data_IF_992479019923
#
_entry.id   IF_992479019923
#
_cell.length_a   1.000
_cell.length_b   1.000
_cell.length_c   1.000
_cell.angle_alpha   90.00
_cell.angle_beta   90.00
_cell.angle_gamma   90.00
#
_symmetry.space_group_name_H-M   'P 1'
#
loop_
_entity.id
_entity.type
_entity.pdbx_description
1 polymer ?
#
# COMPACT_ATOMS: atom_id res chain seq x y z
N UNK A 1 0.64 -2.82 12.84
CA UNK A 1 -0.31 -3.26 12.25
C UNK A 1 0.28 -3.11 11.08
N UNK A 2 -0.24 -4.34 9.56
CA UNK A 2 -0.56 -4.46 8.28
C UNK A 2 -1.74 -4.97 8.03
N UNK A 3 -2.92 -4.30 7.39
CA UNK A 3 -4.13 -5.35 7.35
C UNK A 3 -3.95 -5.04 5.39
N UNK A 4 -3.62 -6.17 5.14
CA UNK A 4 -3.91 -6.73 3.79
C UNK A 4 -5.29 -6.73 2.95
N UNK A 5 -5.97 -6.11 2.50
CA UNK A 5 -6.94 -6.43 2.50
C UNK A 5 -7.35 -6.43 1.03
N UNK A 6 -9.27 -6.51 0.49
CA UNK A 6 -9.62 -6.83 -1.33
C UNK A 6 -9.00 -5.81 -1.74
N UNK A 7 -9.49 -4.46 -1.69
CA UNK A 7 -9.45 -3.26 -1.95
C UNK A 7 -8.21 -2.57 -1.84
N UNK A 8 -7.61 -2.81 -0.28
CA UNK A 8 -6.09 -1.61 -0.09
C UNK A 8 -5.56 -2.35 0.79
N UNK A 9 -4.35 -2.11 1.37
CA UNK A 9 -3.06 -2.74 2.20
C UNK A 9 -3.13 -0.99 3.02
N UNK A 10 -3.70 -1.31 4.23
CA UNK A 10 -3.03 -0.38 5.72
C UNK A 10 -2.30 -0.72 6.62
N UNK A 11 -1.50 0.10 6.73
CA UNK A 11 -1.01 0.16 7.96
C UNK A 11 -0.47 1.37 9.09
N UNK A 12 -0.43 0.84 10.42
CA UNK A 12 -0.73 1.45 11.61
C UNK A 12 0.95 1.52 12.12
N UNK A 13 1.00 2.33 12.77
CA UNK A 13 2.60 2.67 13.96
C UNK A 13 2.06 2.83 15.42
N UNK A 14 2.09 2.36 16.22
CA UNK A 14 1.63 2.30 17.28
C UNK A 14 2.69 1.59 18.37
N UNK A 15 2.63 2.55 19.69
CA UNK A 15 3.17 1.44 21.32
C UNK A 15 2.17 1.21 22.12
N UNK A 16 1.55 -0.43 22.67
CA UNK A 16 1.04 -0.50 24.05
C UNK A 16 1.83 -0.71 25.08
N UNK A 17 1.36 -0.41 26.18
CA UNK A 17 2.07 -0.09 27.02
C UNK A 17 0.85 -0.21 28.34
N UNK A 18 1.40 -0.31 29.88
CA UNK A 18 0.66 -0.43 30.82
C UNK A 18 0.49 1.10 31.15
N UNK A 19 -1.20 1.34 31.02
CA UNK A 19 -1.61 2.80 31.31
C UNK A 19 -0.82 3.27 32.92
N UNK A 20 -0.20 4.61 32.93
CA UNK A 20 -0.39 5.35 34.12
C UNK A 20 -1.15 6.11 35.20
N UNK A 21 -2.27 5.97 34.24
CA UNK A 21 -2.99 6.45 34.33
C UNK A 21 -4.21 5.20 35.52
N UNK A 22 -4.53 5.08 36.60
CA UNK A 22 -5.07 4.08 37.37
C UNK A 22 -6.66 3.71 36.75
N UNK A 23 -7.21 4.79 36.05
CA UNK A 23 -8.37 4.29 35.21
C UNK A 23 -8.72 3.46 34.22
N UNK A 24 -6.66 3.11 33.67
CA UNK A 24 -7.24 2.14 32.24
C UNK A 24 -6.01 1.35 32.99
N UNK A 25 -6.07 0.02 32.05
CA UNK A 25 -5.43 -0.99 32.21
C UNK A 25 -3.93 -0.71 31.64
N UNK A 26 -3.77 -0.66 30.33
CA UNK A 26 -3.35 -0.39 29.13
C UNK A 26 -3.49 1.12 28.58
N UNK A 27 -2.25 1.62 27.49
CA UNK A 27 -2.29 2.52 26.79
C UNK A 27 -1.84 2.17 25.16
N UNK A 28 -2.72 2.74 24.32
CA UNK A 28 -2.07 2.71 23.02
C UNK A 28 -1.93 4.06 22.34
N UNK A 29 -0.66 4.33 21.78
CA UNK A 29 -0.40 5.46 21.46
C UNK A 29 -0.05 5.32 19.69
N UNK A 30 -1.04 6.21 18.88
CA UNK A 30 -0.52 5.72 17.98
C UNK A 30 0.60 6.86 17.47
N UNK A 31 1.50 6.76 16.31
CA UNK A 31 2.29 7.19 15.93
C UNK A 31 2.24 7.61 14.54
N UNK A 32 1.99 6.93 13.79
CA UNK A 32 1.81 6.82 12.28
C UNK A 32 1.04 6.09 11.17
N UNK A 33 0.58 6.63 10.16
CA UNK A 33 -0.33 5.11 9.45
C UNK A 33 0.57 5.64 8.48
N UNK A 34 0.34 4.46 7.07
CA UNK A 34 0.48 4.52 5.71
C UNK A 34 -0.49 3.19 5.05
N UNK A 35 -0.45 3.43 3.86
CA UNK A 35 -1.02 2.13 3.05
C UNK A 35 -0.59 2.50 1.42
N UNK A 36 -1.20 1.35 1.00
CA UNK A 36 -1.55 1.29 -0.97
C UNK A 36 -2.95 1.05 -1.26
N UNK A 37 -3.83 2.35 -1.72
CA UNK A 37 -4.93 2.15 -1.80
C UNK A 37 -5.20 1.00 -3.19
N UNK A 38 -4.23 0.80 -4.25
CA UNK A 38 -4.00 -0.13 -5.37
C UNK A 38 -3.99 -1.89 -5.00
N UNK A 39 -2.97 -1.86 -3.86
CA UNK A 39 -2.46 -2.71 -3.27
C UNK A 39 -3.46 -3.51 -2.41
N UNK A 40 -4.38 -4.82 -3.08
CA UNK A 40 -5.57 -5.15 -2.67
C UNK A 40 -5.70 -6.28 -3.32
N UNK A 41 -6.00 -7.74 -2.84
CA UNK A 41 -6.21 -9.26 -3.25
C UNK A 41 -6.93 -8.73 -3.77
N UNK A 42 -8.18 -8.02 -4.33
CA UNK A 42 -8.51 -8.12 -5.90
C UNK A 42 -8.33 -7.39 -6.83
N UNK A 43 -7.73 -6.20 -6.45
CA UNK A 43 -6.94 -5.02 -7.53
C UNK A 43 -6.05 -6.59 -7.96
N UNK A 44 -4.94 -7.14 -7.07
CA UNK A 44 -4.21 -8.24 -7.37
C UNK A 44 -4.52 -9.07 -8.37
N UNK A 45 -6.05 -9.45 -8.44
CA UNK A 45 -6.26 -10.89 -8.55
C UNK A 45 -6.88 -9.46 -10.59
N UNK A 46 -7.60 -8.68 -10.42
CA UNK A 46 -7.62 -7.54 -11.44
C UNK A 46 -6.64 -7.32 -12.51
N UNK A 47 -5.53 -7.31 -11.73
CA UNK A 47 -4.04 -7.06 -12.54
C UNK A 47 -3.35 -8.37 -13.16
N UNK A 48 -4.21 -9.43 -12.39
CA UNK A 48 -3.46 -10.84 -12.99
C UNK A 48 -4.28 -11.00 -14.22
N UNK A 49 -5.57 -10.96 -14.21
CA UNK A 49 -6.47 -10.76 -15.23
C UNK A 49 -5.99 -9.85 -16.43
N UNK A 50 -5.63 -8.87 -16.29
CA UNK A 50 -5.19 -7.81 -17.14
C UNK A 50 -3.97 -8.29 -17.97
N UNK A 51 -3.19 -9.03 -17.46
CA UNK A 51 -2.08 -9.70 -18.06
C UNK A 51 -2.27 -10.89 -19.11
N UNK A 52 -3.25 -11.58 -18.09
CA UNK A 52 -3.69 -12.82 -19.29
C UNK A 52 -4.71 -12.61 -19.93
N UNK A 53 -5.22 -11.54 -20.43
CA UNK A 53 -5.63 -10.99 -21.40
C UNK A 53 -4.93 -9.95 -22.36
N UNK A 54 -3.55 -10.03 -21.83
CA UNK A 54 -2.85 -9.23 -22.41
C UNK A 54 -2.11 -10.51 -23.40
N UNK A 55 -1.81 -11.95 -22.57
CA UNK A 55 -1.11 -12.42 -23.57
C UNK A 55 -1.71 -13.50 -24.38
N UNK A 56 -3.23 -13.17 -24.50
CA UNK A 56 -4.13 -13.84 -25.37
C UNK A 56 -4.98 -12.65 -26.17
N UNK A 57 -3.68 -11.03 -26.27
CA UNK A 57 -4.43 -10.02 -27.00
C UNK A 57 -4.81 -10.84 -28.51
N UNK A 58 -3.85 -11.16 -29.37
CA UNK A 58 -4.70 -11.25 -30.47
C UNK A 58 -5.41 -12.14 -31.08
N UNK A 59 -5.51 -13.50 -30.28
CA UNK A 59 -6.80 -14.26 -30.23
C UNK A 59 -8.17 -13.55 -29.69
N UNK A 60 -8.30 -12.77 -28.73
CA UNK A 60 -9.27 -11.89 -28.34
C UNK A 60 -9.55 -11.08 -29.33
N UNK A 61 -8.87 -10.32 -29.65
CA UNK A 61 -8.40 -9.24 -31.05
C UNK A 61 -9.90 -9.69 -32.32
N UNK A 62 -9.14 -10.81 -32.31
CA UNK A 62 -10.08 -11.49 -33.70
C UNK A 62 -11.39 -11.66 -33.24
N UNK A 63 -11.76 -12.08 -31.83
CA UNK A 63 -13.21 -11.94 -31.42
C UNK A 63 -13.67 -10.70 -30.41
N UNK A 64 -13.05 -10.11 -31.53
CA UNK A 64 -13.77 -8.30 -30.56
C UNK A 64 -13.52 -8.45 -29.22
N UNK A 65 -13.14 -8.73 -28.38
CA UNK A 65 -13.36 -8.75 -27.54
C UNK A 65 -12.56 -7.95 -26.05
N UNK A 66 -13.43 -7.05 -25.81
CA UNK A 66 -13.15 -5.95 -24.90
C UNK A 66 -12.62 -6.32 -23.50
N UNK A 67 -11.51 -5.10 -22.90
CA UNK A 67 -11.32 -5.04 -21.67
C UNK A 67 -11.85 -4.25 -20.47
N UNK A 68 -12.31 -4.11 -19.38
CA UNK A 68 -12.03 -2.90 -18.48
C UNK A 68 -10.46 -2.83 -18.03
N UNK A 69 -10.16 -1.73 -17.70
CA UNK A 69 -8.71 -1.10 -17.47
C UNK A 69 -9.07 -1.70 -15.56
N UNK A 70 -8.10 -2.82 -15.00
CA UNK A 70 -8.07 -2.80 -13.62
C UNK A 70 -8.02 -1.68 -12.41
N UNK A 71 -8.15 -2.04 -11.39
CA UNK A 71 -8.38 -0.97 -10.72
C UNK A 71 -6.93 -1.10 -9.52
N UNK A 72 -6.03 -0.51 -10.13
CA UNK A 72 -4.61 -1.08 -10.36
C UNK A 72 -3.78 0.77 -10.29
N UNK A 73 -2.58 0.85 -9.63
CA UNK A 73 -2.29 2.40 -10.39
C UNK A 73 -1.31 1.78 -11.93
N UNK A 74 -0.87 2.86 -12.48
CA UNK A 74 0.07 2.05 -13.71
C UNK A 74 0.06 1.98 -14.40
N UNK A 75 -1.26 0.96 -14.63
CA UNK A 75 -1.72 0.65 -16.18
C UNK A 75 -1.63 1.31 -17.56
N UNK A 76 -0.80 0.87 -18.30
CA UNK A 76 -0.77 1.38 -19.48
C UNK A 76 -2.18 1.18 -20.42
N UNK A 77 -2.87 2.04 -20.42
CA UNK A 77 -3.93 2.43 -20.58
C UNK A 77 -4.10 2.54 -22.51
N UNK A 78 -3.10 2.51 -22.74
CA UNK A 78 -2.99 2.24 -24.24
C UNK A 78 -2.34 1.39 -24.63
N UNK A 79 -2.00 0.33 -23.72
CA UNK A 79 -1.74 -1.27 -23.96
C UNK A 79 -2.94 -1.69 -25.35
N UNK A 80 -3.64 -1.48 -25.14
CA UNK A 80 -4.88 -2.33 -26.26
C UNK A 80 -5.53 -1.21 -27.15
N UNK A 81 -5.04 0.08 -26.80
CA UNK A 81 -6.16 1.23 -27.94
C UNK A 81 -8.04 1.04 -27.61
N UNK A 82 -8.55 0.55 -28.37
CA UNK A 82 -9.70 0.83 -28.25
C UNK A 82 -10.49 -0.46 -27.62
N UNK A 83 -9.51 -1.69 -28.06
CA UNK A 83 -10.43 -2.58 -26.81
C UNK A 83 -10.45 -2.58 -25.39
N UNK A 84 -9.66 -1.58 -24.98
CA UNK A 84 -9.72 -1.27 -23.57
C UNK A 84 -11.26 -0.37 -23.60
N UNK A 85 -12.11 -0.51 -22.94
CA UNK A 85 -13.58 0.44 -22.60
C UNK A 85 -13.80 0.19 -21.29
N UNK A 86 -14.78 1.24 -21.22
CA UNK A 86 -15.32 1.02 -19.70
C UNK A 86 -17.09 0.55 -19.50
N UNK A 87 -17.55 0.02 -20.23
CA UNK A 87 -18.23 -0.56 -20.51
C UNK A 87 -18.71 -1.45 -19.62
N UNK A 88 -19.85 -1.95 -19.55
CA UNK A 88 -20.35 -2.66 -18.69
C UNK A 88 -19.63 -4.52 -19.26
N UNK A 89 -20.22 -4.54 -20.66
CA UNK A 89 -19.44 -5.69 -21.08
C UNK A 89 -17.58 -5.89 -20.74
N UNK A 90 -17.31 -5.22 -20.87
CA UNK A 90 -16.08 -4.99 -20.85
C UNK A 90 -15.42 -5.34 -19.17
N UNK A 91 -16.22 -4.83 -18.19
CA UNK A 91 -15.63 -5.19 -17.01
C UNK A 91 -16.42 -6.70 -16.82
N UNK A 92 -17.19 -7.24 -16.77
CA UNK A 92 -17.56 -8.30 -16.19
C UNK A 92 -16.55 -9.35 -17.93
N UNK A 93 -15.93 -9.45 -18.49
CA UNK A 93 -14.93 -9.68 -18.81
C UNK A 93 -13.29 -9.77 -17.95
N UNK A 94 -13.35 -8.71 -17.76
CA UNK A 94 -12.24 -8.34 -16.71
C UNK A 94 -12.70 -9.39 -15.44
N UNK A 95 -13.58 -9.25 -14.82
CA UNK A 95 -14.09 -9.96 -13.40
C UNK A 95 -14.29 -11.43 -13.83
N UNK A 96 -15.00 -11.81 -15.08
CA UNK A 96 -14.95 -13.63 -15.18
C UNK A 96 -13.28 -14.22 -15.60
N UNK A 97 -12.14 -13.58 -16.23
CA UNK A 97 -10.98 -13.94 -16.33
C UNK A 97 -10.52 -13.90 -15.02
N UNK A 98 -10.71 -12.90 -13.73
CA UNK A 98 -10.42 -13.02 -12.74
C UNK A 98 -10.51 -14.08 -11.93
N UNK A 99 -11.65 -14.30 -11.83
CA UNK A 99 -12.48 -15.37 -11.34
C UNK A 99 -11.87 -16.63 -11.40
N UNK A 100 -10.94 -16.84 -12.54
CA UNK A 100 -10.82 -17.96 -13.12
C UNK A 100 -9.17 -18.50 -12.23
N UNK A 101 -8.70 -17.27 -12.06
CA UNK A 101 -7.16 -16.90 -11.57
C UNK A 101 -7.34 -16.68 -10.29
N UNK A 102 -8.34 -16.90 -9.16
CA UNK A 102 -8.46 -16.83 -8.20
C UNK A 102 -7.97 -17.75 -7.04
N UNK A 103 -8.05 -19.34 -7.23
CA UNK A 103 -7.29 -20.37 -6.88
C UNK A 103 -5.95 -19.99 -6.89
N UNK A 104 -5.39 -19.86 -8.44
CA UNK A 104 -3.73 -19.24 -8.39
C UNK A 104 -3.56 -18.06 -7.06
N UNK A 105 -4.48 -17.49 -7.05
CA UNK A 105 -3.66 -16.17 -6.05
C UNK A 105 -3.78 -17.06 -4.42
N UNK A 106 -4.78 -17.55 -4.22
CA UNK A 106 -5.17 -18.40 -2.73
C UNK A 106 -4.46 -19.36 -2.26
N UNK A 107 -4.61 -20.67 -3.25
CA UNK A 107 -3.22 -21.69 -3.08
C UNK A 107 -2.48 -21.76 -3.29
N UNK A 108 -1.33 -20.51 -3.31
CA UNK A 108 -0.17 -21.22 -3.61
C UNK A 108 0.53 -21.12 -1.93
N UNK A 109 1.22 -22.34 -2.03
CA UNK A 109 2.13 -22.74 -1.30
C UNK A 109 3.78 -22.92 -1.41
N UNK A 110 4.81 -23.18 -0.55
CA UNK A 110 5.76 -23.30 -1.03
C UNK A 110 6.39 -24.25 -2.27
N UNK A 111 5.66 -25.41 -2.05
CA UNK A 111 6.39 -26.37 -3.39
C UNK A 111 5.78 -25.68 -4.52
N UNK A 112 4.48 -25.53 -4.86
CA UNK A 112 4.35 -24.96 -5.80
C UNK A 112 4.97 -23.48 -6.51
N UNK A 113 5.30 -23.04 -5.81
CA UNK A 113 6.13 -21.68 -6.09
C UNK A 113 7.02 -22.29 -6.82
N UNK A 114 8.06 -23.16 -5.58
CA UNK A 114 9.47 -23.02 -6.23
C UNK A 114 8.65 -24.63 -7.74
N UNK A 115 8.01 -25.26 -7.42
CA UNK A 115 7.72 -26.02 -8.73
C UNK A 115 7.20 -24.95 -9.98
N UNK A 116 6.75 -24.09 -9.79
CA UNK A 116 6.82 -22.55 -10.82
C UNK A 116 7.81 -22.10 -11.11
N UNK A 117 8.59 -21.74 -10.44
CA UNK A 117 10.06 -21.48 -10.62
C UNK A 117 11.25 -22.25 -11.17
N UNK A 118 10.77 -23.69 -11.06
CA UNK A 118 11.88 -24.40 -11.66
C UNK A 118 11.06 -24.75 -13.16
N UNK A 119 10.00 -24.62 -13.36
CA UNK A 119 9.36 -24.94 -14.30
C UNK A 119 9.15 -26.09 -14.28
N UNK A 120 8.88 -27.18 -13.47
CA UNK A 120 7.89 -28.33 -12.84
C UNK A 120 6.76 -28.33 -13.37
N UNK A 121 6.16 -29.72 -12.97
CA UNK A 121 4.65 -29.40 -13.11
C UNK A 121 4.02 -29.37 -11.28
N UNK A 122 3.24 -28.93 -11.59
CA UNK A 122 2.39 -28.81 -10.35
C UNK A 122 0.61 -28.49 -10.76
N UNK A 123 0.01 -28.59 -9.30
CA UNK A 123 -0.93 -28.75 -9.76
C UNK A 123 -1.63 -27.71 -8.18
N UNK A 124 -2.83 -27.26 -8.69
CA UNK A 124 -3.62 -26.07 -7.89
C UNK A 124 -4.76 -26.36 -7.67
N UNK A 125 -5.76 -26.68 -6.49
CA UNK A 125 -6.97 -27.30 -6.32
C UNK A 125 -7.57 -26.22 -6.99
N UNK A 126 -8.70 -26.48 -8.00
CA UNK A 126 -9.77 -25.37 -8.98
C UNK A 126 -9.18 -24.77 -9.72
N UNK A 127 -7.48 -24.77 -10.71
CA UNK A 127 -6.85 -24.30 -10.87
C UNK A 127 -6.73 -24.89 -12.76
N UNK A 128 -7.17 -24.00 -13.32
CA UNK A 128 -6.44 -24.97 -14.66
C UNK A 128 -5.78 -23.80 -15.64
N UNK A 129 -4.60 -24.16 -16.18
CA UNK A 129 -3.60 -22.73 -16.54
C UNK A 129 -4.04 -23.02 -18.26
N UNK A 130 -4.49 -23.57 -18.70
CA UNK A 130 -5.74 -23.47 -20.33
C UNK A 130 -6.60 -23.65 -19.74
N UNK A 131 -7.66 -22.56 -19.74
CA UNK A 131 -8.97 -22.56 -19.50
C UNK A 131 -9.86 -21.97 -20.65
N UNK A 132 -11.09 -22.41 -20.55
CA UNK A 132 -12.21 -22.15 -21.29
C UNK A 132 -12.68 -21.12 -20.54
N UNK A 133 -13.54 -20.02 -21.47
CA UNK A 133 -14.46 -19.02 -20.64
C UNK A 133 -15.08 -18.82 -21.30
N UNK A 134 -16.60 -18.13 -21.26
CA UNK A 134 -17.31 -17.12 -22.35
C UNK A 134 -16.95 -15.09 -21.59
N UNK A 135 -16.51 -14.80 -22.55
CA UNK A 135 -16.54 -13.66 -23.11
C UNK A 135 -17.14 -12.69 -23.84
N UNK A 136 -17.58 -11.45 -23.52
CA UNK A 136 -18.27 -10.45 -24.19
C UNK A 136 -17.50 -10.00 -25.44
N UNK A 137 -17.83 -9.94 -26.76
CA UNK A 137 -17.27 -8.75 -27.71
C UNK A 137 -17.95 -7.37 -27.26
N UNK A 138 -17.66 -6.46 -28.35
CA UNK A 138 -18.31 -4.71 -28.00
C UNK A 138 -19.69 -4.78 -28.20
N UNK A 139 -20.01 -5.84 -28.82
CA UNK A 139 -21.65 -6.13 -28.72
C UNK A 139 -22.26 -6.20 -27.91
N UNK A 140 -22.01 -6.78 -26.86
CA UNK A 140 -22.51 -7.54 -25.76
C UNK A 140 -23.10 -8.85 -26.48
N UNK A 141 -22.05 -9.67 -27.48
CA UNK A 141 -22.32 -11.02 -27.49
C UNK A 141 -21.23 -12.21 -26.79
N UNK A 142 -21.77 -12.95 -26.41
CA UNK A 142 -20.70 -13.51 -25.78
C UNK A 142 -20.06 -14.69 -26.25
N UNK A 143 -18.95 -15.03 -26.35
CA UNK A 143 -18.25 -16.03 -27.33
C UNK A 143 -17.66 -16.88 -26.70
N UNK A 144 -17.07 -18.06 -26.86
CA UNK A 144 -16.04 -18.60 -26.23
C UNK A 144 -14.83 -18.32 -26.38
N UNK A 145 -14.23 -18.84 -25.15
CA UNK A 145 -12.31 -18.24 -25.40
C UNK A 145 -11.78 -19.19 -24.79
N UNK A 146 -10.64 -20.00 -25.44
CA UNK A 146 -9.60 -20.55 -24.79
C UNK A 146 -8.55 -19.38 -24.17
N UNK A 147 -8.18 -19.39 -23.22
CA UNK A 147 -6.97 -18.45 -22.64
C UNK A 147 -5.91 -19.52 -22.06
N UNK A 148 -5.02 -18.75 -22.19
CA UNK A 148 -3.20 -19.59 -22.01
C UNK A 148 -3.03 -18.70 -20.44
N UNK A 149 -2.82 -19.15 -19.30
CA UNK A 149 -1.78 -18.16 -18.46
C UNK A 149 0.13 -18.46 -18.51
N UNK A 150 0.32 -17.65 -18.22
CA UNK A 150 2.03 -17.64 -17.75
C UNK A 150 2.10 -17.52 -16.33
N UNK A 151 2.02 -18.90 -15.67
CA UNK A 151 2.17 -18.85 -14.24
C UNK A 151 3.29 -18.63 -13.55
N UNK A 152 4.55 -18.74 -14.25
CA UNK A 152 5.40 -17.95 -13.82
C UNK A 152 5.85 -16.18 -14.06
N UNK A 153 5.06 -15.69 -15.12
CA UNK A 153 4.81 -14.20 -15.16
C UNK A 153 4.20 -13.78 -13.89
N UNK A 154 3.29 -14.26 -13.88
CA UNK A 154 2.11 -13.75 -13.12
C UNK A 154 2.43 -14.30 -11.67
N UNK A 155 3.41 -15.66 -11.03
CA UNK A 155 4.30 -15.51 -10.10
C UNK A 155 5.17 -14.31 -9.56
N UNK A 156 6.11 -14.02 -10.42
CA UNK A 156 6.58 -12.54 -10.65
C UNK A 156 6.28 -11.64 -10.54
N UNK A 157 4.95 -11.46 -10.88
CA UNK A 157 3.94 -10.01 -11.03
C UNK A 157 3.53 -9.56 -9.44
N UNK A 158 3.00 -11.01 -9.04
CA UNK A 158 2.57 -10.84 -7.28
C UNK A 158 3.64 -10.53 -6.16
N UNK A 159 4.52 -11.58 -6.78
CA UNK A 159 5.84 -11.30 -5.69
C UNK A 159 6.92 -9.73 -5.67
N UNK A 160 6.33 -8.80 -7.15
CA UNK A 160 6.84 -7.63 -7.05
C UNK A 160 6.08 -6.92 -6.40
N UNK A 161 4.64 -6.74 -6.41
CA UNK A 161 4.00 -6.36 -6.08
C UNK A 161 3.31 -6.15 -4.04
N UNK A 162 3.74 -7.57 -4.12
CA UNK A 162 3.85 -7.75 -2.48
C UNK A 162 4.94 -7.10 -1.64
N UNK A 163 6.27 -7.42 -2.96
CA UNK A 163 7.29 -7.01 -1.67
C UNK A 163 7.55 -5.22 -1.59
N UNK A 164 6.44 -4.64 -3.11
CA UNK A 164 6.67 -3.08 -3.25
C UNK A 164 6.23 -2.59 -1.60
N UNK A 165 4.87 -3.37 -1.44
CA UNK A 165 3.92 -3.29 -0.07
C UNK A 165 4.70 -3.05 0.92
N UNK A 166 5.59 -4.48 1.20
CA UNK A 166 6.16 -4.65 2.60
C UNK A 166 7.62 -3.55 2.72
N UNK A 167 8.00 -3.23 1.54
CA UNK A 167 8.84 -2.05 1.35
C UNK A 167 8.20 -0.50 1.78
N UNK A 168 6.91 -1.03 1.45
CA UNK A 168 6.12 0.48 1.62
C UNK A 168 6.01 1.30 3.53
N UNK A 169 5.52 -0.57 3.84
CA UNK A 169 5.38 -0.54 5.19
C UNK A 169 7.13 -0.48 5.91
N UNK A 170 8.21 -0.77 5.68
CA UNK A 170 9.10 -0.85 6.46
C UNK A 170 9.88 0.57 6.15
N UNK A 171 9.48 1.61 5.50
CA UNK A 171 9.76 3.01 5.00
C UNK A 171 9.15 3.67 6.01
N UNK A 172 7.60 3.14 6.47
CA UNK A 172 7.02 4.19 6.81
C UNK A 172 7.49 3.47 8.70
N UNK A 173 7.63 2.14 8.94
CA UNK A 173 8.15 2.01 10.60
C UNK A 173 9.33 2.89 10.04
N UNK A 174 10.25 2.64 9.84
CA UNK A 174 11.84 3.46 10.27
C UNK A 174 11.57 5.24 10.38
N UNK A 175 10.81 5.39 9.20
CA UNK A 175 10.52 6.81 9.94
C UNK A 175 9.64 7.12 11.45
N UNK A 176 9.20 5.96 11.59
CA UNK A 176 8.38 6.31 12.85
C UNK A 176 9.66 5.92 14.20
N UNK A 177 10.84 4.74 13.75
CA UNK A 177 11.74 4.90 14.55
C UNK A 177 12.82 5.87 14.57
N UNK A 178 13.02 6.61 13.97
CA UNK A 178 13.52 7.80 13.98
C UNK A 178 13.26 8.89 14.33
N UNK A 179 11.48 9.34 14.83
CA UNK A 179 11.14 10.36 15.45
C UNK A 179 10.55 9.70 16.73
N UNK A 180 10.19 8.55 16.99
CA UNK A 180 9.36 8.47 18.21
C UNK A 180 9.81 7.52 19.38
N UNK A 181 10.97 6.95 18.77
CA UNK A 181 11.23 5.29 19.28
C UNK A 181 12.76 5.43 20.14
N UNK A 182 12.13 5.68 21.61
CA UNK A 182 13.76 5.63 22.20
C UNK A 182 14.09 4.10 22.37
N UNK A 183 15.55 4.49 22.54
CA UNK A 183 16.82 3.98 21.92
C UNK A 183 16.71 2.24 23.09
N UNK A 184 15.43 2.17 23.84
CA UNK A 184 15.43 1.21 24.74
C UNK A 184 14.42 0.34 23.47
N UNK A 185 13.56 0.53 22.66
CA UNK A 185 12.70 -0.32 22.03
C UNK A 185 13.50 -1.58 21.74
N UNK A 186 13.50 -2.21 21.93
CA UNK A 186 14.25 -3.48 21.85
C UNK A 186 13.52 -5.02 20.86
N UNK A 187 12.32 -4.75 20.24
CA UNK A 187 11.32 -5.80 20.01
C UNK A 187 10.33 -4.99 19.36
N UNK A 188 9.93 -5.45 17.99
CA UNK A 188 9.46 -4.80 17.21
C UNK A 188 7.60 -6.42 16.69
N UNK A 189 6.91 -5.66 16.98
CA UNK A 189 5.74 -6.90 16.66
C UNK A 189 4.94 -6.30 15.59
N UNK A 190 5.07 -7.06 14.91
CA UNK A 190 4.30 -6.82 13.21
C UNK A 190 3.45 -8.00 12.90
N UNK A 191 1.69 -7.54 13.34
CA UNK A 191 0.66 -8.39 13.28
C UNK A 191 0.31 -7.96 11.72
N UNK A 192 0.14 -9.55 11.01
CA UNK A 192 -0.07 -9.42 9.54
C UNK A 192 -1.75 -9.58 9.41
N UNK A 193 -2.69 -8.87 9.43
CA UNK A 193 -4.14 -7.84 9.26
C UNK A 193 -4.73 -8.57 7.77
N UNK A 194 -5.86 -8.93 8.03
CA UNK A 194 -6.45 -9.12 6.78
C UNK A 194 -6.19 -10.27 5.63
N UNK A 195 -7.57 -10.54 4.88
CA UNK A 195 -7.45 -11.78 4.01
C UNK A 195 -6.24 -12.43 3.07
N UNK A 196 -5.62 -11.30 2.43
CA UNK A 196 -4.86 -11.40 1.68
C UNK A 196 -3.22 -11.99 2.64
N UNK A 197 -3.24 -10.93 3.74
CA UNK A 197 -1.86 -11.58 4.40
C UNK A 197 -1.85 -13.35 5.02
N UNK A 198 -2.89 -14.07 4.32
CA UNK A 198 -2.47 -15.01 4.48
C UNK A 198 -1.74 -15.95 3.34
N UNK A 199 -1.89 -15.37 2.26
CA UNK A 199 -0.77 -15.56 1.21
C UNK A 199 0.90 -15.76 1.85
N UNK A 200 1.25 -17.44 1.69
CA UNK A 200 2.66 -17.22 1.51
C UNK A 200 3.31 -16.72 1.19
N UNK A 201 3.20 -15.78 0.09
CA UNK A 201 4.16 -15.20 -0.37
C UNK A 201 4.23 -13.49 0.44
N UNK A 202 3.14 -13.54 1.32
CA UNK A 202 3.48 -12.19 2.10
C UNK A 202 4.39 -12.35 3.16
N UNK A 203 4.31 -13.66 3.76
CA UNK A 203 5.43 -13.91 4.87
C UNK A 203 6.10 -13.88 4.30
N UNK A 204 6.48 -14.54 3.29
CA UNK A 204 8.00 -14.50 2.54
C UNK A 204 8.08 -13.26 2.46
N UNK A 205 7.53 -12.20 1.87
CA UNK A 205 8.20 -11.15 1.78
C UNK A 205 8.42 -10.06 3.04
N UNK A 206 8.26 -10.46 3.71
CA UNK A 206 8.36 -10.02 5.30
C UNK A 206 9.41 -10.27 6.16
N UNK A 207 9.84 -11.88 6.17
CA UNK A 207 10.74 -12.71 6.25
C UNK A 207 11.88 -11.73 5.59
N UNK A 208 12.44 -12.00 4.15
CA UNK A 208 13.25 -10.96 3.24
C UNK A 208 13.34 -9.98 4.19
N UNK A 209 12.48 -9.00 4.03
CA UNK A 209 12.86 -7.71 4.54
C UNK A 209 13.14 -7.72 5.86
N UNK A 210 12.70 -7.96 6.80
CA UNK A 210 13.08 -8.42 8.59
C UNK A 210 14.75 -8.74 7.96
N UNK A 211 14.62 -9.99 7.29
CA UNK A 211 16.58 -10.13 7.16
C UNK A 211 17.42 -9.36 7.12
N UNK A 212 16.97 -7.76 5.87
CA UNK A 212 17.63 -7.13 5.25
C UNK A 212 17.73 -5.61 6.83
N UNK A 213 16.35 -5.50 7.07
CA UNK A 213 16.43 -4.48 8.37
C UNK A 213 17.45 -4.94 9.56
N UNK A 214 17.74 -6.20 9.77
CA UNK A 214 18.59 -6.15 10.79
C UNK A 214 20.30 -6.19 10.51
N UNK A 215 20.10 -6.95 8.88
CA UNK A 215 21.78 -6.53 8.51
C UNK A 215 22.42 -5.45 8.59
N UNK A 216 20.92 -4.36 7.86
CA UNK A 216 21.08 -2.86 7.65
C UNK A 216 21.66 -2.33 9.37
N UNK A 217 20.94 -2.44 10.12
CA UNK A 217 20.93 -2.15 11.58
C UNK A 217 22.17 -2.99 11.86
N UNK A 218 22.45 -4.12 11.86
CA UNK A 218 24.00 -4.64 12.85
C UNK A 218 25.33 -3.93 11.95
N UNK A 219 24.98 -3.39 10.88
CA UNK A 219 26.19 -2.77 9.74
C UNK A 219 26.09 -1.66 10.24
N UNK A 220 24.84 -0.55 10.57
CA UNK A 220 25.18 0.87 11.43
C UNK A 220 25.72 0.90 12.54
N UNK A 221 25.33 -0.22 13.58
CA UNK A 221 25.25 -0.32 14.97
C UNK A 221 26.18 -0.83 15.79
N UNK A 222 26.71 -2.15 14.78
CA UNK A 222 27.54 -3.16 15.34
C UNK A 222 26.90 -4.13 16.06
N UNK A 223 25.32 -3.76 16.80
CA UNK A 223 24.30 -4.89 17.43
C UNK A 223 23.79 -5.37 17.53
N UNK A 224 23.24 -6.11 18.24
CA UNK A 224 22.23 -7.28 17.41
C UNK A 224 20.85 -7.54 18.99
N UNK A 225 20.89 -6.35 19.47
CA UNK A 225 20.27 -6.03 20.30
C UNK A 225 18.65 -5.69 20.24
N UNK A 226 18.26 -5.89 18.64
CA UNK A 226 17.08 -5.50 17.82
C UNK A 226 16.26 -7.04 17.36
N UNK A 227 14.95 -7.15 17.77
CA UNK A 227 14.37 -8.11 17.06
C UNK A 227 12.96 -7.74 16.25
N UNK A 228 12.80 -8.62 15.37
CA UNK A 228 11.35 -8.42 15.09
C UNK A 228 10.24 -9.13 15.18
N UNK A 229 9.09 -9.36 15.54
CA UNK A 229 8.19 -10.69 15.94
C UNK A 229 7.19 -10.74 15.06
N UNK A 230 7.10 -11.75 13.95
CA UNK A 230 6.21 -11.69 12.86
C UNK A 230 4.83 -12.65 13.39
N UNK A 231 3.77 -11.73 13.51
CA UNK A 231 2.11 -13.06 14.05
C UNK A 231 1.64 -13.14 12.81
N UNK A 232 0.89 -14.28 12.90
CA UNK A 232 0.49 -15.08 12.10
C UNK A 232 -1.00 -14.54 11.48
N UNK A 233 -1.31 -14.53 10.42
CA UNK A 233 -2.95 -14.09 10.42
C UNK A 233 -4.12 -14.94 11.10
N UNK A 234 -4.38 -14.18 12.32
CA UNK A 234 -5.82 -14.59 12.83
C UNK A 234 -6.56 -15.35 12.12
N UNK A 235 -7.20 -16.73 12.51
CA UNK A 235 -8.33 -17.20 11.96
C UNK A 235 -7.25 -18.84 11.12
N UNK A 236 -6.01 -18.64 11.23
CA UNK A 236 -5.97 -19.79 10.73
C UNK A 236 -4.69 -20.83 11.46
N UNK A 237 -4.84 -21.28 11.57
CA UNK A 237 -4.10 -22.79 12.09
C UNK A 237 -2.94 -22.57 12.71
N UNK A 238 -2.25 -21.81 11.59
CA UNK A 238 -0.98 -21.43 12.03
C UNK A 238 -0.82 -20.28 13.45
N UNK A 239 -2.09 -19.50 13.35
CA UNK A 239 -1.97 -18.51 14.10
C UNK A 239 -2.65 -19.13 15.72
N UNK A 240 -3.32 -20.47 15.44
CA UNK A 240 -3.78 -21.01 16.01
C UNK A 240 -2.34 -21.78 17.36
N UNK A 241 -1.99 -22.48 16.71
CA UNK A 241 -0.49 -23.03 17.52
C UNK A 241 -0.02 -21.56 17.95
N UNK A 242 0.33 -20.58 16.87
CA UNK A 242 1.31 -19.45 17.71
C UNK A 242 0.11 -18.83 19.17
N UNK A 243 -1.01 -19.16 19.33
CA UNK A 243 -1.89 -19.16 20.21
C UNK A 243 -1.34 -19.51 21.45
N UNK A 244 -1.53 -20.80 21.70
CA UNK A 244 -1.13 -21.84 22.06
C UNK A 244 0.23 -21.84 22.62
N UNK A 245 1.14 -21.79 21.69
CA UNK A 245 2.77 -21.40 22.28
C UNK A 245 2.83 -20.35 23.36
N UNK A 246 2.15 -19.07 22.85
CA UNK A 246 2.29 -17.42 23.38
C UNK A 246 1.51 -17.45 25.01
N UNK A 247 0.46 -18.45 25.09
CA UNK A 247 -0.53 -17.78 25.84
C UNK A 247 -0.83 -19.70 26.92
N UNK A 248 -0.74 -20.45 26.22
CA UNK A 248 -1.01 -22.12 26.77
C UNK A 248 -2.54 -22.42 26.44
N UNK A 249 -3.43 -21.22 25.80
CA UNK A 249 -4.60 -21.03 25.01
C UNK A 249 -4.80 -22.29 23.89
N UNK A 250 -5.44 -23.82 23.82
CA UNK A 250 -5.39 -24.23 22.40
C UNK A 250 -6.96 -23.82 21.94
N UNK A 251 -6.87 -23.32 20.95
CA UNK A 251 -8.21 -22.00 20.08
C UNK A 251 -8.38 -22.94 18.81
N UNK A 252 -7.79 -23.79 18.58
CA UNK A 252 -8.01 -24.85 17.39
C UNK A 252 -9.51 -25.46 16.97
N UNK A 253 -9.93 -25.92 18.41
CA UNK A 253 -10.84 -26.87 18.33
C UNK A 253 -12.45 -25.54 18.04
N UNK A 254 -11.61 -23.39 18.53
CA UNK A 254 -12.88 -23.24 17.85
C UNK A 254 -13.69 -23.20 16.81
N UNK A 255 -15.11 -23.12 16.28
CA UNK A 255 -15.56 -23.23 15.15
C UNK A 255 -14.90 -21.53 14.50
N UNK A 256 -14.77 -21.94 13.28
CA UNK A 256 -14.33 -21.06 12.56
C UNK A 256 -14.92 -19.63 12.01
N UNK A 257 -16.30 -19.42 12.35
CA UNK A 257 -17.40 -18.66 12.64
C UNK A 257 -17.27 -17.62 13.70
N UNK A 258 -16.39 -18.15 14.97
CA UNK A 258 -15.90 -18.10 16.50
C UNK A 258 -14.58 -17.54 16.45
N UNK A 259 -13.43 -17.89 15.95
CA UNK A 259 -12.28 -17.72 15.40
C UNK A 259 -12.43 -15.93 15.06
N UNK A 260 -11.01 -15.30 16.31
CA UNK A 260 -10.96 -13.75 16.59
C UNK A 260 -10.04 -13.71 15.08
N UNK A 261 -10.66 -12.59 14.23
CA UNK A 261 -10.09 -12.26 13.15
C UNK A 261 -9.48 -10.55 13.09
N UNK A 262 -8.39 -10.12 12.64
CA UNK A 262 -7.98 -8.96 13.19
C UNK A 262 -9.91 -7.83 12.52
N UNK A 263 -10.33 -8.10 11.81
CA UNK A 263 -11.94 -7.25 11.76
C UNK A 263 -12.79 -7.70 13.22
N UNK A 264 -12.73 -8.55 14.00
CA UNK A 264 -12.88 -8.76 15.49
C UNK A 264 -12.55 -7.68 16.05
N UNK A 265 -10.80 -7.72 15.60
CA UNK A 265 -10.16 -6.97 16.99
C UNK A 265 -10.61 -5.92 16.77
N UNK A 266 -10.80 -4.97 15.56
CA UNK A 266 -11.01 -3.55 15.32
C UNK A 266 -12.37 -3.90 16.54
N UNK A 267 -13.49 -4.23 15.86
CA UNK A 267 -14.91 -4.70 16.87
C UNK A 267 -14.34 -4.14 18.49
N UNK A 268 -13.73 -4.63 18.76
CA UNK A 268 -13.42 -5.02 20.25
C UNK A 268 -12.28 -3.93 20.65
N UNK A 269 -11.38 -3.55 19.84
CA UNK A 269 -10.99 -1.96 20.63
C UNK A 269 -11.67 -1.50 20.27
N UNK A 270 -12.72 -0.79 19.81
CA UNK A 270 -13.79 0.55 19.26
C UNK A 270 -14.58 0.08 20.94
N UNK A 271 -14.55 -0.99 21.32
CA UNK A 271 -15.50 -1.17 22.43
C UNK A 271 -14.47 -1.12 23.75
N UNK A 272 -13.51 -1.58 24.20
CA UNK A 272 -12.47 -0.85 24.89
C UNK A 272 -11.69 0.15 25.35
N UNK A 273 -11.77 0.63 23.60
CA UNK A 273 -11.33 2.28 23.87
C UNK A 273 -12.27 3.21 24.65
N UNK A 274 -13.51 2.76 24.45
CA UNK A 274 -14.67 3.41 24.98
C UNK A 274 -13.95 4.57 26.54
N UNK A 275 -14.39 4.99 26.79
CA UNK A 275 -14.01 5.85 27.88
C UNK A 275 -14.47 5.14 29.83
N UNK A 276 -14.29 3.91 29.43
CA UNK A 276 -14.42 3.11 30.94
C UNK A 276 -13.93 2.47 31.41
N UNK A 277 -13.92 2.52 33.04
CA UNK A 277 -12.82 1.84 33.43
C UNK A 277 -12.04 0.45 33.19
N UNK A 278 -11.06 0.42 33.52
CA UNK A 278 -10.22 -0.83 32.97
C UNK A 278 -10.13 -1.05 31.59
N UNK A 279 -10.42 0.15 30.88
CA UNK A 279 -10.46 0.46 29.81
C UNK A 279 -8.78 0.23 28.86
N UNK A 280 -8.90 0.98 27.98
CA UNK A 280 -7.74 1.29 26.78
C UNK A 280 -7.59 2.87 26.82
N UNK A 281 -6.69 3.40 27.02
CA UNK A 281 -6.48 4.31 27.37
C UNK A 281 -6.04 4.65 25.33
N UNK A 282 -6.72 5.59 25.04
CA UNK A 282 -6.05 6.60 23.66
C UNK A 282 -5.97 7.57 23.60
N UNK A 283 -4.43 8.63 23.54
CA UNK A 283 -4.46 9.61 23.70
C UNK A 283 -4.86 10.41 22.41
N UNK A 284 -5.80 11.35 22.15
CA UNK A 284 -6.27 12.23 21.13
C UNK A 284 -5.58 12.55 20.27
N UNK A 285 -5.58 11.93 19.07
CA UNK A 285 -4.57 12.58 17.77
C UNK A 285 -4.93 13.94 17.56
N UNK A 286 -4.47 14.61 17.58
CA UNK A 286 -4.74 16.43 17.23
C UNK A 286 -5.63 16.09 16.22
N UNK A 287 -6.96 16.44 16.01
CA UNK A 287 -7.92 16.35 14.93
C UNK A 287 -7.81 16.94 13.92
N UNK A 288 -6.66 17.69 13.41
CA UNK A 288 -6.16 18.52 12.13
C UNK A 288 -5.96 17.23 11.48
N UNK A 289 -6.83 17.91 10.26
CA UNK A 289 -7.06 16.52 9.00
C UNK A 289 -5.58 16.85 8.35
N UNK A 290 -4.94 15.66 8.25
CA UNK A 290 -3.34 15.67 8.25
C UNK A 290 -3.27 15.25 6.60
N UNK A 291 -2.45 16.02 5.66
CA UNK A 291 -2.28 16.50 4.24
C UNK A 291 -1.90 15.18 4.10
N UNK A 292 -2.40 14.65 2.73
CA UNK A 292 -2.21 13.76 2.31
C UNK A 292 -1.12 13.08 1.76
N UNK A 293 -0.41 14.01 1.23
CA UNK A 293 0.76 13.78 0.24
C UNK A 293 1.77 14.52 0.48
N UNK A 294 3.17 13.73 0.49
CA UNK A 294 4.51 14.40 0.99
C UNK A 294 4.66 14.86 -0.86
N UNK A 295 5.12 16.35 -0.42
CA UNK A 295 5.40 16.87 -1.49
C UNK A 295 7.08 17.18 -2.48
N UNK A 296 7.56 16.74 -3.31
CA UNK A 296 9.03 16.91 -4.07
C UNK A 296 9.35 17.53 -4.81
N UNK A 297 10.34 17.04 -5.43
CA UNK A 297 10.73 17.39 -6.79
C UNK A 297 11.17 15.90 -7.68
N UNK A 298 12.13 16.10 -8.58
CA UNK A 298 12.38 15.08 -9.42
C UNK A 298 13.88 15.17 -9.81
N UNK A 299 14.35 14.45 -8.81
CA UNK A 299 16.15 14.13 -8.76
C UNK A 299 16.14 13.30 -9.47
N UNK A 300 17.20 13.36 -10.75
CA UNK A 300 17.75 11.85 -11.69
C UNK A 300 16.52 10.52 -11.60
N UNK A 301 15.61 10.74 -11.70
CA UNK A 301 14.13 10.10 -11.83
C UNK A 301 13.98 9.63 -10.27
N UNK A 302 14.06 10.26 -9.19
CA UNK A 302 13.75 9.69 -8.04
C UNK A 302 12.95 11.24 -7.53
N UNK A 303 12.14 10.54 -6.35
CA UNK A 303 11.25 11.99 -5.81
C UNK A 303 12.55 12.08 -4.76
N UNK A 304 12.06 13.52 -4.52
CA UNK A 304 12.69 13.51 -3.25
C UNK A 304 11.76 14.77 -2.26
N UNK A 305 11.84 14.69 -1.23
CA UNK A 305 10.90 15.21 -0.80
C UNK A 305 11.31 16.35 0.16
N UNK A 306 10.23 17.46 -0.31
CA UNK A 306 10.67 19.25 0.40
C UNK A 306 9.83 19.56 1.22
N UNK A 307 8.68 18.85 1.40
CA UNK A 307 7.59 19.04 2.63
C UNK A 307 7.28 18.00 2.58
N UNK A 308 7.32 17.43 4.07
CA UNK A 308 6.47 16.09 4.18
C UNK A 308 4.68 16.76 4.92
N UNK A 309 4.00 15.50 4.60
CA UNK A 309 2.43 15.23 5.07
C UNK A 309 2.48 15.67 5.99
N UNK A 310 2.93 15.39 7.41
CA UNK A 310 3.14 15.46 8.52
C UNK A 310 3.72 16.70 9.08
N UNK A 311 4.14 17.63 8.22
CA UNK A 311 4.61 18.82 8.78
C UNK A 311 3.92 19.99 8.54
N UNK A 312 3.10 19.87 7.63
CA UNK A 312 1.91 20.75 7.01
C UNK A 312 0.84 20.85 7.47
N UNK A 313 0.50 22.07 8.36
CA UNK A 313 -0.40 22.76 8.85
C UNK A 313 -1.32 23.68 8.10
N UNK A 314 -2.92 23.44 8.15
CA UNK A 314 -3.85 23.97 7.27
C UNK A 314 -4.04 25.72 7.80
N UNK A 315 -3.69 26.23 6.13
CA UNK A 315 -3.82 27.61 6.25
C UNK A 315 -2.10 28.07 6.75
N UNK A 316 -0.73 27.94 6.99
CA UNK A 316 0.38 27.81 6.89
C UNK A 316 1.25 27.40 5.74
N UNK A 317 1.51 28.98 5.51
CA UNK A 317 2.74 28.59 4.40
C UNK A 317 4.25 27.84 5.01
N UNK A 318 4.86 27.15 3.76
CA UNK A 318 5.87 26.05 4.17
C UNK A 318 6.60 26.73 3.12
N UNK A 319 8.41 26.61 3.04
CA UNK A 319 9.04 26.88 2.19
C UNK A 319 9.10 25.69 1.34
N UNK A 320 9.10 25.34 0.28
CA UNK A 320 9.05 24.52 -0.84
C UNK A 320 10.37 24.44 -1.55
N UNK A 321 10.17 26.10 -2.23
CA UNK A 321 11.79 25.96 -2.90
C UNK A 321 12.48 27.63 -2.44
N UNK A 322 13.48 27.40 -2.28
CA UNK A 322 13.83 29.24 -2.12
C UNK A 322 14.51 30.34 -3.38
N UNK A 323 14.52 30.92 -3.25
CA UNK A 323 14.83 32.07 -4.48
C UNK A 323 16.04 31.49 -5.05
N UNK A 324 16.71 30.73 -4.41
CA UNK A 324 18.10 30.66 -5.49
C UNK A 324 17.96 29.28 -5.79
N UNK A 325 16.93 28.47 -5.94
CA UNK A 325 16.73 27.23 -6.12
C UNK A 325 15.58 27.56 -7.13
N UNK A 326 14.60 28.61 -7.21
CA UNK A 326 13.58 28.97 -7.74
C UNK A 326 14.49 29.77 -9.08
N UNK A 327 14.36 29.18 -10.44
CA UNK A 327 14.66 29.69 -11.85
C UNK A 327 13.97 30.92 -12.13
N UNK A 328 13.19 31.32 -11.33
CA UNK A 328 11.99 32.65 -11.26
C UNK A 328 10.96 31.83 -12.87
N UNK A 329 10.76 30.80 -13.12
CA UNK A 329 10.11 30.00 -14.32
C UNK A 329 8.85 30.66 -13.94
N UNK A 330 8.00 30.32 -14.82
CA UNK A 330 6.43 30.47 -15.25
C UNK A 330 5.29 29.21 -15.03
N UNK A 331 5.70 28.14 -14.63
CA UNK A 331 5.61 26.67 -14.05
C UNK A 331 6.27 26.43 -13.20
N UNK A 332 5.56 25.67 -12.05
CA UNK A 332 5.56 24.98 -10.99
C UNK A 332 5.29 23.77 -11.45
N UNK A 333 6.05 22.96 -11.28
CA UNK A 333 5.91 21.33 -10.84
C UNK A 333 6.45 20.57 -10.04
N UNK A 334 5.22 20.18 -9.25
CA UNK A 334 5.18 19.82 -7.82
C UNK A 334 4.83 18.04 -8.05
N UNK A 335 5.62 17.11 -7.29
CA UNK A 335 5.51 15.85 -7.37
C UNK A 335 5.17 15.61 -5.52
N UNK A 336 4.26 14.55 -5.84
CA UNK A 336 3.30 14.14 -4.90
C UNK A 336 2.93 12.90 -4.87
N UNK A 337 3.29 12.37 -3.35
CA UNK A 337 2.65 10.78 -3.30
C UNK A 337 2.24 10.60 -1.98
N UNK A 338 1.11 9.89 -1.92
CA UNK A 338 0.73 9.36 -0.06
C UNK A 338 1.21 7.53 -0.23
N UNK A 339 2.60 7.30 -0.69
CA UNK A 339 3.51 6.57 -0.37
C UNK A 339 4.48 6.60 0.55
N UNK A 340 4.40 5.85 2.09
CA UNK A 340 5.29 5.78 2.86
C UNK A 340 7.01 5.84 2.36
N UNK A 341 6.87 5.10 1.32
CA UNK A 341 8.18 5.05 0.54
C UNK A 341 8.48 6.74 0.16
N UNK A 342 7.91 7.77 -0.25
CA UNK A 342 8.37 8.88 -0.51
C UNK A 342 9.18 9.83 0.41
N UNK A 343 9.07 9.14 1.53
CA UNK A 343 9.98 9.94 2.54
C UNK A 343 11.70 9.21 2.43
N UNK A 344 11.97 8.77 1.75
CA UNK A 344 13.50 7.63 0.99
C UNK A 344 14.40 8.02 0.80
N UNK A 345 13.88 9.27 -0.28
CA UNK A 345 14.66 9.67 -1.60
C UNK A 345 14.90 8.37 -2.49
N UNK A 346 14.26 7.00 -2.58
CA UNK A 346 14.33 6.41 -3.38
C UNK A 346 13.05 6.11 -4.04
N UNK A 347 12.09 6.29 -3.84
CA UNK A 347 10.59 6.28 -4.63
C UNK A 347 10.84 6.91 -5.96
N UNK A 348 10.54 6.05 -6.96
CA UNK A 348 11.08 6.47 -8.47
C UNK A 348 10.06 7.35 -8.55
N UNK A 349 10.25 7.88 -9.89
CA UNK A 349 9.38 9.38 -10.19
C UNK A 349 7.98 8.67 -10.76
N UNK A 350 8.12 7.40 -11.60
CA UNK A 350 7.23 6.98 -12.64
C UNK A 350 6.14 6.74 -11.29
N UNK A 351 6.91 6.37 -9.72
CA UNK A 351 6.55 6.20 -8.33
C UNK A 351 5.00 7.44 -7.91
N UNK A 352 5.10 8.72 -8.55
CA UNK A 352 4.59 9.63 -8.18
C UNK A 352 3.46 10.55 -9.19
N UNK A 353 2.86 11.15 -8.36
CA UNK A 353 1.65 11.82 -9.59
C UNK A 353 2.88 13.45 -9.53
N UNK A 354 1.94 14.36 -10.51
CA UNK A 354 2.94 15.84 -10.68
C UNK A 354 1.08 16.54 -10.76
N UNK A 355 1.68 17.65 -10.51
CA UNK A 355 1.04 18.74 -10.84
C UNK A 355 1.50 19.99 -11.37
N UNK A 356 1.05 20.75 -12.59
CA UNK A 356 1.98 21.87 -13.13
C UNK A 356 1.28 23.08 -12.59
N UNK A 357 1.97 24.31 -11.88
CA UNK A 357 0.84 25.20 -11.70
C UNK A 357 1.48 26.71 -12.22
N UNK A 358 0.73 27.05 -12.80
CA UNK A 358 1.15 28.48 -13.84
C UNK A 358 1.65 29.35 -12.53
N UNK A 359 3.00 30.18 -12.54
CA UNK A 359 2.87 31.53 -11.56
C UNK A 359 3.27 32.52 -12.66
N UNK A 360 3.33 34.04 -11.85
CA UNK A 360 3.59 35.06 -12.22
C UNK A 360 5.20 34.60 -12.48
N UNK A 361 5.97 35.26 -13.49
CA UNK A 361 7.64 35.13 -13.88
C UNK A 361 8.00 36.60 -12.95
N UNK A 362 8.38 35.95 -12.03
CA UNK A 362 9.14 37.03 -10.47
C UNK A 362 10.65 36.19 -10.57
N UNK A 363 11.24 37.04 -10.28
CA UNK A 363 12.95 36.55 -9.52
C UNK A 363 12.87 37.06 -8.31
N UNK A 364 13.73 36.20 -7.38
CA UNK A 364 14.60 36.48 -6.33
C UNK A 364 13.43 36.25 -5.16
N UNK A 365 12.19 34.99 -5.72
CA UNK A 365 11.20 34.90 -4.96
C UNK A 365 11.15 33.45 -4.14
N UNK A 366 10.85 33.58 -2.60
CA UNK A 366 10.90 32.15 -2.04
C UNK A 366 9.04 31.44 -2.66
N UNK A 367 9.73 30.51 -3.23
CA UNK A 367 8.45 29.48 -3.83
C UNK A 367 7.73 28.50 -2.15
N UNK A 368 6.52 28.88 -1.65
CA UNK A 368 6.02 28.63 -0.57
C UNK A 368 4.64 27.89 -0.49
N UNK A 369 4.37 26.56 -0.04
CA UNK A 369 3.08 26.15 -0.41
C UNK A 369 2.64 25.94 0.91
N UNK A 370 0.92 25.86 1.02
CA UNK A 370 0.14 26.10 1.59
C UNK A 370 -1.02 25.23 1.47
N UNK A 371 -1.40 24.61 2.23
CA UNK A 371 -2.59 23.27 2.68
C UNK A 371 -3.59 23.88 2.94
N UNK A 372 -4.63 23.79 2.13
CA UNK A 372 -6.17 24.01 2.63
C UNK A 372 -7.33 23.59 2.65
N UNK A 373 -6.70 21.92 2.47
CA UNK A 373 -7.72 21.14 3.18
C UNK A 373 -6.50 19.29 2.97
N UNK A 374 -7.13 18.56 3.42
CA UNK A 374 -6.43 17.43 3.42
C UNK A 374 -5.80 17.39 2.14
N UNK A 375 -6.36 17.57 0.70
CA UNK A 375 -5.71 17.02 -0.24
C UNK A 375 -5.61 18.35 -1.20
N UNK A 376 -5.98 19.41 -1.07
CA UNK A 376 -5.70 20.49 -1.86
C UNK A 376 -4.77 21.45 -1.60
N UNK A 377 -3.80 22.73 -2.17
CA UNK A 377 -2.67 23.43 -1.92
C UNK A 377 -2.94 24.41 -2.82
N UNK A 378 -2.01 25.39 -2.44
CA UNK A 378 -2.28 26.91 -3.11
C UNK A 378 -0.68 26.92 -2.93
N UNK A 379 -0.05 27.80 -3.97
CA UNK A 379 1.19 28.37 -4.01
C UNK A 379 1.54 29.56 -3.96
N UNK A 380 2.42 30.12 -2.88
CA UNK A 380 2.53 31.59 -2.52
C UNK A 380 3.96 31.88 -2.93
N UNK A 381 4.10 33.58 -3.64
CA UNK A 381 5.51 33.96 -3.95
C UNK A 381 6.10 34.82 -3.29
N UNK A 382 6.74 34.47 -2.56
CA UNK A 382 7.24 35.25 -1.45
C UNK A 382 8.35 36.15 -1.52
N UNK A 383 8.83 37.63 -1.39
CA UNK A 383 9.29 38.88 -1.44
C UNK A 383 9.78 39.25 -0.32
N UNK A 384 10.91 39.00 0.64
CA UNK A 384 10.99 39.56 1.90
C UNK A 384 10.35 38.99 2.52
N UNK A 385 10.13 37.93 2.69
CA UNK A 385 8.97 37.40 3.47
C UNK A 385 6.94 37.89 3.43
N UNK A 386 6.87 38.81 2.06
CA UNK A 386 6.01 39.35 1.59
C UNK A 386 5.18 38.55 0.29
N UNK A 387 4.33 38.04 0.67
CA UNK A 387 3.40 37.78 -0.07
C UNK A 387 3.00 38.64 -1.12
N UNK A 388 3.64 38.09 -2.45
CA UNK A 388 3.20 39.31 -3.63
C UNK A 388 2.18 38.60 -4.73
N UNK A 389 1.97 36.90 -4.70
CA UNK A 389 1.40 36.72 -5.53
C UNK A 389 1.01 35.65 -5.05
N UNK A 390 -0.04 34.88 -5.46
CA UNK A 390 -0.95 33.21 -4.65
C UNK A 390 -1.60 33.03 -5.69
N UNK A 391 -1.38 31.57 -5.93
CA UNK A 391 -2.19 31.07 -7.05
C UNK A 391 -3.54 30.05 -6.74
N UNK A 392 -4.25 30.15 -7.71
CA UNK A 392 -5.72 29.62 -6.92
C UNK A 392 -5.61 28.32 -6.46
N UNK A 393 -6.20 27.39 -5.85
CA UNK A 393 -6.34 26.00 -5.05
C UNK A 393 -6.22 25.25 -6.22
N UNK A 394 -5.60 24.39 -5.64
CA UNK A 394 -5.46 23.34 -6.71
C UNK A 394 -5.36 21.93 -6.04
N UNK A 395 -5.83 20.94 -6.35
CA UNK A 395 -6.48 19.55 -6.14
C UNK A 395 -5.41 18.75 -6.25
N UNK A 396 -4.76 17.81 -5.50
CA UNK A 396 -4.29 16.83 -5.63
C UNK A 396 -4.56 14.78 -5.43
#
# INVERSE_FOLDING_TARGET
>A
MFDFGGGTTDFDFGKWEKSANPKFLYKMTHFSSGGDKYLGGENLLELLAWEAYAKNFQTLKEKDVVIAKPNYDRIDTQRFGSFMQNSREARLNLQTIASQLHSFLENLDANIIEAIEENENFEIENFEKDFKTMLFDRNGVETECDLKVDCKELLSLLKGKIEEGVVNFFAGFSKVMAENIDDQCRAFHIFLGGNASRSVLVKQAFEKAKEKQLKDYHQKTSKNDFKFIIYEPLGTEASDKQILELTGEDVSNTPAYLKPTCKTGVAFGLLESRNKAQGIEMPSIDSNPVFKYDLGIEIEGKFHAKIHRDSLKPNEYQIFQTKEEWGGFDELEIRYSDKSLANTNTLDIKDTQMISIALEEVEEVDVKVCCVDSQSIKVGLFKDDQLIYESEVEKL
#
